data_IF_308335411012
#
_entry.id   IF_308335411012
#
_cell.length_a   1.000
_cell.length_b   1.000
_cell.length_c   1.000
_cell.angle_alpha   90.00
_cell.angle_beta   90.00
_cell.angle_gamma   90.00
#
_symmetry.space_group_name_H-M   'P 1'
#
loop_
_entity.id
_entity.type
_entity.pdbx_description
1 polymer ?
#
# COMPACT_ATOMS: atom_id res chain seq x y z
N UNK A 1 -1.33 -5.09 33.85
CA UNK A 1 -2.24 -4.39 32.70
C UNK A 1 -2.23 -5.25 31.72
N UNK A 2 -3.91 -5.35 31.20
CA UNK A 2 -4.12 -6.57 30.13
C UNK A 2 -3.69 -6.20 28.73
N UNK A 3 -2.95 -6.78 28.22
CA UNK A 3 -2.41 -6.48 27.30
C UNK A 3 -3.35 -6.57 25.72
N UNK A 4 -2.92 -5.67 24.71
CA UNK A 4 -3.77 -5.41 23.46
C UNK A 4 -3.09 -7.02 22.72
N UNK A 5 -4.50 -7.45 22.37
CA UNK A 5 -4.21 -8.93 21.40
C UNK A 5 -4.16 -8.75 20.42
N UNK A 6 -3.45 -8.96 19.20
CA UNK A 6 -3.55 -9.59 17.68
C UNK A 6 -4.21 -10.66 17.43
N UNK A 7 -4.72 -11.00 16.67
CA UNK A 7 -4.70 -12.48 15.87
C UNK A 7 -4.59 -12.05 14.66
N UNK A 8 -3.65 -13.22 14.00
CA UNK A 8 -2.87 -13.07 12.93
C UNK A 8 -4.06 -13.97 11.57
N UNK A 9 -4.55 -13.67 10.47
CA UNK A 9 -5.33 -14.27 9.33
C UNK A 9 -4.35 -14.22 8.43
N UNK A 10 -3.81 -15.41 8.06
CA UNK A 10 -2.67 -15.69 7.39
C UNK A 10 -1.04 -16.14 7.79
N UNK A 11 -0.65 -17.43 7.56
CA UNK A 11 0.55 -17.87 8.41
C UNK A 11 1.75 -17.52 7.26
N UNK A 12 1.91 -15.99 6.61
CA UNK A 12 2.87 -15.87 5.21
C UNK A 12 4.34 -15.48 5.83
N UNK A 13 5.43 -14.98 4.98
CA UNK A 13 6.26 -14.41 5.18
C UNK A 13 6.13 -12.60 6.03
N UNK A 14 5.10 -12.32 5.18
CA UNK A 14 4.81 -10.86 6.10
C UNK A 14 4.26 -10.58 7.80
N UNK A 15 3.56 -12.07 7.86
CA UNK A 15 2.96 -12.17 9.21
C UNK A 15 4.24 -12.26 10.16
N UNK A 16 5.26 -12.64 9.46
CA UNK A 16 6.43 -12.91 10.23
C UNK A 16 7.14 -11.61 10.95
N UNK A 17 7.04 -10.57 9.76
CA UNK A 17 7.68 -9.61 10.28
C UNK A 17 6.68 -8.55 11.00
N UNK A 18 5.33 -9.08 11.27
CA UNK A 18 4.09 -8.42 12.09
C UNK A 18 4.24 -9.01 13.38
N UNK A 19 4.42 -10.26 13.47
CA UNK A 19 4.87 -10.82 14.99
C UNK A 19 7.01 -10.41 15.38
N UNK A 20 7.27 -10.16 15.03
CA UNK A 20 8.80 -9.38 15.37
C UNK A 20 8.23 -8.05 15.35
N UNK A 21 7.96 -7.35 14.93
CA UNK A 21 6.93 -5.94 15.09
C UNK A 21 6.19 -5.67 16.39
N UNK A 22 5.50 -6.73 16.44
CA UNK A 22 4.31 -6.50 17.86
C UNK A 22 5.10 -7.19 19.04
N UNK A 23 6.08 -7.79 18.87
CA UNK A 23 7.33 -8.46 20.35
C UNK A 23 8.09 -6.71 20.44
N UNK A 24 8.10 -6.06 19.96
CA UNK A 24 8.78 -4.80 20.27
C UNK A 24 7.55 -3.41 20.89
N UNK A 25 6.65 -4.17 21.09
CA UNK A 25 5.84 -3.14 21.61
C UNK A 25 4.87 -3.59 22.90
N UNK A 26 5.58 -2.70 24.12
CA UNK A 26 5.19 -2.69 25.50
C UNK A 26 3.68 -3.40 25.57
N UNK A 27 3.61 -4.31 25.98
CA UNK A 27 1.65 -4.35 26.36
C UNK A 27 0.66 -5.00 25.11
N UNK A 28 1.69 -5.30 24.31
CA UNK A 28 0.97 -6.39 23.28
C UNK A 28 1.49 -7.65 23.32
N UNK A 29 0.71 -8.46 22.46
CA UNK A 29 0.86 -9.75 22.18
C UNK A 29 0.43 -10.52 20.87
N UNK A 30 0.52 -11.26 19.82
CA UNK A 30 0.25 -12.02 18.85
C UNK A 30 -0.70 -13.26 19.63
N UNK A 31 -2.04 -13.34 19.98
CA UNK A 31 -2.54 -14.16 20.94
C UNK A 31 -3.22 -15.43 20.01
N UNK A 32 -3.05 -15.65 18.48
CA UNK A 32 -3.67 -16.44 17.49
C UNK A 32 -3.16 -16.55 16.25
N UNK A 33 -3.06 -17.62 15.35
CA UNK A 33 -2.62 -16.83 14.07
C UNK A 33 -4.06 -18.51 13.23
N UNK A 34 -4.03 -17.88 12.39
CA UNK A 34 -5.38 -18.93 11.49
C UNK A 34 -4.73 -19.18 9.62
N UNK A 35 -4.58 -20.03 9.20
CA UNK A 35 -4.13 -20.59 7.73
C UNK A 35 -5.57 -21.55 7.62
N UNK A 36 -5.43 -21.47 6.18
CA UNK A 36 -6.34 -22.62 5.26
C UNK A 36 -5.55 -24.01 5.61
N UNK A 37 -4.47 -23.88 6.29
CA UNK A 37 -4.15 -25.83 6.80
C UNK A 37 -3.45 -25.67 7.80
N UNK A 38 -3.84 -26.23 8.82
CA UNK A 38 -3.46 -26.17 10.29
C UNK A 38 -2.24 -26.59 10.71
N UNK A 39 -1.54 -27.07 9.47
CA UNK A 39 0.10 -27.55 9.59
C UNK A 39 0.56 -26.28 9.46
N UNK A 40 0.31 -25.72 8.58
CA UNK A 40 0.74 -24.37 8.31
C UNK A 40 0.61 -23.45 9.41
N UNK A 41 -0.70 -23.23 9.91
CA UNK A 41 -0.65 -22.17 11.22
C UNK A 41 -0.01 -23.18 12.37
N UNK A 42 0.25 -24.20 12.42
CA UNK A 42 1.12 -25.28 13.57
C UNK A 42 2.30 -24.53 13.84
N UNK A 43 2.53 -24.95 12.39
CA UNK A 43 4.26 -24.10 12.22
C UNK A 43 4.70 -23.28 12.40
N UNK A 44 3.27 -21.94 12.03
CA UNK A 44 3.90 -20.70 12.26
C UNK A 44 3.93 -19.80 13.74
N UNK A 45 3.03 -20.54 14.22
CA UNK A 45 2.81 -20.55 15.83
C UNK A 45 3.56 -20.87 16.60
N UNK A 46 4.42 -22.49 16.46
CA UNK A 46 5.55 -23.04 17.25
C UNK A 46 7.07 -21.67 16.82
N UNK A 47 6.84 -21.40 15.68
CA UNK A 47 8.28 -20.30 15.40
C UNK A 47 8.35 -19.12 15.66
N UNK A 48 7.55 -18.46 16.30
CA UNK A 48 6.65 -17.17 16.10
C UNK A 48 6.54 -17.47 17.70
N UNK A 49 5.93 -18.26 18.60
CA UNK A 49 5.80 -18.16 19.89
C UNK A 49 4.41 -17.74 20.65
N UNK A 50 3.52 -17.93 18.90
CA UNK A 50 2.09 -17.58 19.29
C UNK A 50 1.38 -19.13 20.13
N UNK A 51 0.31 -18.78 21.15
CA UNK A 51 -0.17 -20.02 21.79
C UNK A 51 -1.19 -21.14 21.32
N UNK A 52 -2.17 -20.02 20.55
CA UNK A 52 -3.06 -20.28 19.67
C UNK A 52 -3.33 -20.88 18.20
N UNK A 53 -3.43 -21.51 17.76
CA UNK A 53 -3.46 -21.81 16.46
C UNK A 53 -5.00 -22.59 15.58
N UNK A 54 -5.67 -22.00 14.39
CA UNK A 54 -6.56 -22.58 13.55
C UNK A 54 -6.29 -22.69 12.34
N UNK A 55 -7.23 -23.62 11.82
CA UNK A 55 -7.59 -23.86 10.05
C UNK A 55 -8.29 -23.14 9.63
N UNK A 56 -9.80 -22.23 10.65
CA UNK A 56 -10.69 -21.34 10.29
C UNK A 56 -10.35 -20.25 11.73
N UNK A 57 -10.96 -19.32 9.90
CA UNK A 57 -10.87 -17.83 10.48
C UNK A 57 -12.00 -17.69 11.05
N UNK A 58 -12.95 -17.42 11.40
CA UNK A 58 -14.24 -17.40 11.95
C UNK A 58 -14.37 -18.24 13.50
N UNK A 59 -13.35 -19.69 13.65
CA UNK A 59 -13.36 -20.13 14.88
C UNK A 59 -12.24 -19.31 15.55
N UNK A 60 -11.50 -19.13 15.44
CA UNK A 60 -10.30 -17.69 15.56
C UNK A 60 -10.75 -17.04 16.31
N UNK A 61 -11.85 -16.28 15.31
CA UNK A 61 -12.62 -14.57 16.00
C UNK A 61 -13.26 -14.97 16.98
N UNK A 62 -14.07 -15.97 16.90
CA UNK A 62 -15.37 -16.63 17.90
C UNK A 62 -14.44 -16.74 19.27
N UNK A 63 -13.72 -17.50 19.07
CA UNK A 63 -13.09 -17.99 20.58
C UNK A 63 -11.93 -17.16 21.31
N UNK A 64 -10.67 -16.48 20.53
CA UNK A 64 -10.02 -15.81 20.61
C UNK A 64 -10.48 -13.73 21.02
N UNK A 65 -11.51 -13.73 20.56
CA UNK A 65 -12.13 -12.36 20.67
C UNK A 65 -11.11 -11.06 20.90
N UNK A 66 -10.05 -11.15 19.41
CA UNK A 66 -8.63 -10.21 19.92
C UNK A 66 -8.99 -8.72 19.33
N UNK A 67 -8.35 -7.82 20.65
CA UNK A 67 -8.91 -5.99 20.12
C UNK A 67 -8.40 -6.02 19.05
N UNK A 68 -7.44 -6.83 18.13
CA UNK A 68 -7.31 -6.43 16.47
C UNK A 68 -6.78 -7.71 15.70
N UNK A 69 -7.52 -7.73 14.56
CA UNK A 69 -7.11 -8.95 13.14
C UNK A 69 -6.75 -8.19 12.78
N UNK A 70 -5.28 -8.81 12.37
CA UNK A 70 -4.67 -8.36 11.34
C UNK A 70 -4.71 -9.22 9.80
N UNK A 71 -4.64 -9.04 8.76
CA UNK A 71 -4.84 -9.69 7.55
C UNK A 71 -4.09 -9.92 7.01
N UNK A 72 -3.06 -10.99 6.52
CA UNK A 72 -1.77 -11.11 6.15
C UNK A 72 -2.00 -12.33 5.25
N UNK A 73 -3.19 -12.45 4.25
CA UNK A 73 -3.12 -13.17 3.20
C UNK A 73 -2.85 -12.66 1.53
N UNK A 74 -3.06 -13.19 0.57
CA UNK A 74 -3.34 -13.04 -0.63
C UNK A 74 -4.41 -11.93 -1.03
N UNK A 75 -3.87 -10.55 -1.48
CA UNK A 75 -4.82 -9.54 -1.68
C UNK A 75 -6.38 -10.18 -2.21
N UNK A 76 -6.57 -10.91 -3.24
CA UNK A 76 -7.76 -11.57 -3.34
C UNK A 76 -8.65 -11.73 -2.08
N UNK A 77 -8.59 -12.28 -0.70
CA UNK A 77 -9.17 -13.21 0.16
C UNK A 77 -9.12 -11.22 1.19
N UNK A 78 -8.60 -10.48 1.07
CA UNK A 78 -8.39 -9.14 2.13
C UNK A 78 -9.93 -8.27 2.39
N UNK A 79 -10.75 -8.04 1.23
CA UNK A 79 -12.31 -7.93 1.36
C UNK A 79 -12.66 -8.65 2.31
N UNK A 80 -13.13 -10.08 1.53
CA UNK A 80 -13.61 -11.06 2.42
C UNK A 80 -12.80 -11.16 4.09
N UNK A 81 -12.40 -11.29 4.07
CA UNK A 81 -11.58 -11.87 5.83
C UNK A 81 -11.84 -10.09 6.24
N UNK A 82 -11.96 -9.04 6.21
CA UNK A 82 -12.11 -7.91 6.38
C UNK A 82 -13.53 -7.73 6.63
N UNK A 83 -14.31 -8.09 6.10
CA UNK A 83 -16.24 -8.14 6.05
C UNK A 83 -16.52 -9.19 7.23
N UNK A 84 -15.89 -10.55 6.98
CA UNK A 84 -15.58 -11.25 8.38
C UNK A 84 -15.76 -11.22 9.82
N UNK A 85 -14.17 -10.18 10.00
CA UNK A 85 -13.66 -9.68 10.84
C UNK A 85 -14.97 -8.47 11.63
N UNK A 86 -15.22 -7.58 10.60
CA UNK A 86 -16.40 -6.42 10.70
C UNK A 86 -17.33 -7.00 11.46
N UNK A 87 -18.09 -8.24 10.67
CA UNK A 87 -19.22 -8.70 11.93
C UNK A 87 -19.26 -9.47 12.73
N UNK A 88 -17.73 -9.71 12.72
CA UNK A 88 -17.54 -10.45 14.66
C UNK A 88 -17.15 -9.34 15.80
N UNK A 89 -17.58 -7.79 15.06
CA UNK A 89 -17.23 -6.71 16.12
C UNK A 89 -15.36 -6.98 16.09
N UNK A 90 -14.63 -7.60 15.84
CA UNK A 90 -13.14 -7.15 15.60
C UNK A 90 -12.68 -6.07 14.56
N UNK A 91 -12.16 -5.18 15.07
CA UNK A 91 -11.31 -4.36 14.52
C UNK A 91 -9.90 -4.79 13.21
N UNK A 92 -9.74 -4.25 12.20
CA UNK A 92 -9.16 -4.55 11.10
C UNK A 92 -8.15 -4.11 11.05
N UNK A 93 -6.98 -4.42 10.48
CA UNK A 93 -5.41 -4.13 10.17
C UNK A 93 -5.32 -4.51 9.05
N UNK A 94 -5.35 -4.20 7.98
CA UNK A 94 -5.61 -5.20 6.45
C UNK A 94 -3.99 -4.94 5.29
N UNK A 95 -2.83 -5.95 5.78
CA UNK A 95 -2.28 -5.55 4.49
C UNK A 95 -2.57 -5.13 3.28
N UNK A 96 -1.83 -4.33 2.81
CA UNK A 96 -1.83 -3.54 1.16
C UNK A 96 -1.92 -4.63 0.23
N UNK A 97 -2.26 -4.36 -0.90
CA UNK A 97 -3.58 -3.55 -1.43
C UNK A 97 -4.69 -4.02 -0.58
N UNK A 98 -5.57 -3.07 0.33
CA UNK A 98 -6.79 -3.85 1.07
C UNK A 98 -7.83 -4.22 0.17
N UNK A 99 -7.93 -3.50 -0.93
CA UNK A 99 -9.05 -3.87 -1.81
C UNK A 99 -8.60 -3.78 -3.11
N UNK A 100 -8.99 -4.66 -3.84
CA UNK A 100 -8.90 -4.67 -5.41
C UNK A 100 -9.23 -3.87 -6.37
N UNK A 101 -10.76 -3.46 -6.11
CA UNK A 101 -11.41 -2.11 -6.22
C UNK A 101 -12.23 -1.15 -5.89
N UNK A 102 -12.73 0.12 -6.06
CA UNK A 102 -13.17 0.59 -5.06
C UNK A 102 -15.01 0.67 -4.92
N UNK A 103 -15.60 -0.65 -5.24
CA UNK A 103 -17.04 -1.04 -4.68
C UNK A 103 -16.37 -2.43 -3.42
N UNK A 104 -14.81 -2.57 -3.60
CA UNK A 104 -14.80 -3.55 -2.22
C UNK A 104 -14.90 -2.38 -1.06
N UNK A 105 -13.87 -1.43 -1.20
CA UNK A 105 -13.80 -0.20 -0.16
C UNK A 105 -14.93 0.22 0.14
N UNK A 106 -15.65 0.74 -0.38
CA UNK A 106 -17.16 1.37 -0.42
C UNK A 106 -18.05 0.80 0.25
N UNK A 107 -18.00 -0.57 -0.35
CA UNK A 107 -18.76 -1.58 0.91
C UNK A 107 -18.22 -1.48 1.56
N UNK A 108 -17.14 -2.31 1.93
CA UNK A 108 -16.62 -2.83 3.53
C UNK A 108 -16.90 -0.75 4.56
N UNK A 109 -16.49 0.11 3.86
CA UNK A 109 -16.33 1.48 5.12
C UNK A 109 -17.67 1.39 5.56
N UNK A 110 -18.75 0.98 4.76
CA UNK A 110 -20.42 1.10 4.75
C UNK A 110 -20.70 0.74 6.04
N UNK A 111 -20.11 -0.62 6.03
CA UNK A 111 -20.29 -1.85 6.93
C UNK A 111 -19.80 -1.56 8.06
N UNK A 112 -18.34 -1.15 8.22
CA UNK A 112 -17.63 -1.09 9.32
C UNK A 112 -18.21 0.83 9.98
N UNK A 113 -18.51 1.43 9.32
CA UNK A 113 -19.02 2.83 9.91
C UNK A 113 -20.56 2.24 10.75
N UNK A 114 -21.54 1.54 9.98
CA UNK A 114 -22.75 1.16 10.72
C UNK A 114 -22.40 0.72 11.82
N UNK A 115 -21.19 -0.67 11.71
CA UNK A 115 -21.10 -1.42 12.77
C UNK A 115 -20.34 -0.58 14.03
N UNK A 116 -19.17 0.88 13.54
CA UNK A 116 -18.84 1.84 14.49
C UNK A 116 -17.28 1.10 14.78
N UNK A 117 -17.24 0.01 13.89
CA UNK A 117 -15.55 -0.89 13.65
C UNK A 117 -14.34 -0.02 13.09
N UNK A 118 -13.41 0.07 13.54
CA UNK A 118 -12.00 0.12 13.36
C UNK A 118 -11.53 -0.50 12.13
N UNK A 119 -11.34 0.28 10.76
CA UNK A 119 -10.46 -0.68 9.71
C UNK A 119 -9.29 0.67 8.78
N UNK A 120 -8.46 0.03 8.62
CA UNK A 120 -7.58 0.22 8.35
C UNK A 120 -5.78 -0.50 7.71
N UNK A 121 -5.85 0.16 6.45
CA UNK A 121 -4.94 -0.28 5.17
C UNK A 121 -3.64 0.02 5.78
N UNK A 122 -2.82 -1.67 5.93
CA UNK A 122 -1.74 -1.34 6.63
C UNK A 122 -0.25 -0.95 6.14
N UNK A 123 -0.51 0.64 5.65
CA UNK A 123 0.30 1.30 5.02
C UNK A 123 1.80 2.21 5.58
N UNK A 124 2.02 0.79 6.16
CA UNK A 124 3.65 0.92 7.22
C UNK A 124 5.05 2.18 6.59
N UNK A 125 4.78 2.04 5.25
CA UNK A 125 5.63 3.00 4.64
C UNK A 125 5.12 4.64 4.58
N UNK A 126 3.74 4.88 4.85
CA UNK A 126 3.79 6.61 5.40
C UNK A 126 3.99 6.84 7.01
N UNK A 127 4.73 5.69 7.46
CA UNK A 127 4.72 5.78 9.09
C UNK A 127 6.11 6.10 9.36
N UNK A 128 7.30 5.71 7.77
CA UNK A 128 8.59 5.47 8.00
C UNK A 128 9.11 7.01 8.15
N UNK A 129 10.40 6.90 9.28
CA UNK A 129 11.06 8.33 9.85
C UNK A 129 11.42 9.43 8.72
N UNK A 130 12.09 8.54 7.66
CA UNK A 130 12.34 9.51 6.33
C UNK A 130 11.14 9.79 5.54
N UNK A 131 10.17 9.27 5.17
CA UNK A 131 9.39 9.34 4.47
C UNK A 131 8.06 10.62 5.74
N UNK A 132 8.22 9.98 6.27
CA UNK A 132 7.43 11.64 7.47
C UNK A 132 8.78 12.72 7.38
N UNK A 133 9.71 12.57 7.60
CA UNK A 133 11.05 13.24 7.15
C UNK A 133 11.30 14.43 6.30
N UNK A 134 10.49 14.02 4.72
CA UNK A 134 10.11 14.52 3.39
C UNK A 134 9.43 15.30 3.39
N UNK A 135 8.38 14.70 4.20
CA UNK A 135 6.76 15.35 4.30
C UNK A 135 7.12 16.59 4.84
N UNK A 136 7.81 16.73 6.11
CA UNK A 136 8.15 17.76 6.77
C UNK A 136 8.79 18.83 6.42
N UNK A 137 9.60 18.36 5.47
CA UNK A 137 10.30 19.29 4.00
C UNK A 137 9.77 20.18 3.49
N UNK A 138 8.70 19.14 3.02
CA UNK A 138 8.01 19.78 2.11
C UNK A 138 6.65 20.84 3.06
N UNK A 139 5.89 20.66 3.88
CA UNK A 139 5.45 21.27 4.78
C UNK A 139 5.85 22.65 5.49
N UNK A 140 7.22 22.77 5.33
CA UNK A 140 8.02 23.74 5.63
C UNK A 140 8.47 24.35 4.92
N UNK A 141 8.04 23.97 3.62
CA UNK A 141 8.67 25.24 1.76
C UNK A 141 9.78 25.51 1.64
N UNK A 142 10.79 23.99 2.30
CA UNK A 142 12.30 23.58 2.39
C UNK A 142 12.84 24.04 0.70
N UNK A 143 11.99 23.37 0.14
CA UNK A 143 12.09 23.62 -1.79
C UNK A 143 10.96 24.54 -2.33
N UNK A 144 10.39 25.53 -1.29
CA UNK A 144 9.24 26.43 -1.82
C UNK A 144 7.95 25.22 -2.18
N UNK A 145 7.13 25.65 -2.96
CA UNK A 145 5.78 24.63 -3.53
C UNK A 145 6.20 23.64 -4.30
N UNK A 146 6.08 22.50 -3.71
CA UNK A 146 6.48 21.59 -5.07
C UNK A 146 5.66 21.43 -6.42
N UNK A 147 6.71 21.56 -7.50
CA UNK A 147 6.13 21.54 -8.74
C UNK A 147 5.93 20.38 -9.49
N UNK A 148 7.21 19.33 -9.46
CA UNK A 148 7.09 17.89 -9.85
C UNK A 148 7.59 17.33 -9.41
N UNK A 149 6.54 15.87 -8.98
CA UNK A 149 7.16 14.72 -8.30
C UNK A 149 7.64 13.62 -9.26
N UNK A 150 8.66 12.94 -9.13
CA UNK A 150 8.53 11.53 -9.87
C UNK A 150 8.95 10.31 -8.85
N UNK A 151 8.26 9.44 -9.18
CA UNK A 151 8.60 8.21 -8.50
C UNK A 151 9.09 6.69 -9.30
N UNK A 152 10.15 6.33 -8.55
CA UNK A 152 10.34 4.75 -9.82
C UNK A 152 10.31 3.84 -8.41
N UNK A 153 9.93 2.65 -8.59
CA UNK A 153 9.38 1.47 -8.10
C UNK A 153 9.71 0.24 -8.79
N UNK A 154 10.78 -0.59 -8.88
CA UNK A 154 10.62 -1.68 -10.06
C UNK A 154 11.97 -2.86 -9.65
N UNK A 155 11.55 -4.49 -9.59
CA UNK A 155 12.36 -5.05 -9.94
C UNK A 155 11.96 -6.57 -10.80
N UNK A 156 12.85 -7.36 -11.35
CA UNK A 156 12.63 -8.22 -11.84
C UNK A 156 12.18 -8.74 -10.90
N UNK A 157 10.80 -9.60 -10.71
CA UNK A 157 9.81 -10.39 -10.71
C UNK A 157 10.18 -12.33 -10.89
N UNK A 158 10.55 -13.59 -9.86
CA UNK A 158 10.64 -14.48 -10.75
C UNK A 158 9.63 -15.08 -11.89
N UNK A 159 10.42 -15.52 -13.17
CA UNK A 159 9.43 -15.70 -14.12
C UNK A 159 8.75 -17.11 -13.61
N UNK A 160 7.58 -17.05 -13.37
CA UNK A 160 6.73 -17.62 -12.57
C UNK A 160 5.24 -17.60 -12.75
N UNK A 161 4.53 -18.03 -13.79
CA UNK A 161 3.22 -17.56 -13.58
C UNK A 161 1.91 -18.13 -12.43
N UNK A 162 2.68 -19.23 -11.47
CA UNK A 162 1.78 -19.04 -10.43
C UNK A 162 2.39 -18.81 -9.22
N UNK A 163 3.14 -17.81 -9.58
CA UNK A 163 3.80 -16.72 -8.44
C UNK A 163 2.77 -15.73 -8.37
N UNK A 164 2.50 -15.10 -7.21
CA UNK A 164 1.77 -14.13 -6.40
C UNK A 164 1.90 -13.08 -6.79
N UNK A 165 2.96 -12.95 -8.22
CA UNK A 165 3.20 -11.49 -9.08
C UNK A 165 2.48 -12.07 -9.84
N UNK A 166 1.93 -12.72 -10.44
CA UNK A 166 1.85 -13.12 -12.31
C UNK A 166 0.35 -14.07 -11.90
N UNK A 167 -0.09 -14.42 -11.17
CA UNK A 167 -1.52 -14.98 -10.88
C UNK A 167 -2.50 -14.38 -10.58
N UNK A 168 -3.36 -14.12 -11.46
CA UNK A 168 -4.71 -13.02 -11.05
C UNK A 168 -5.76 -13.41 -10.35
N UNK A 169 -5.69 -15.20 -9.99
CA UNK A 169 -6.10 -15.86 -9.14
C UNK A 169 -5.80 -15.20 -7.10
N UNK A 170 -4.61 -15.01 -7.70
CA UNK A 170 -4.35 -13.99 -5.95
C UNK A 170 -4.22 -13.08 -5.80
N UNK A 171 -4.86 -12.28 -6.95
CA UNK A 171 -4.69 -10.73 -7.00
C UNK A 171 -3.22 -10.00 -7.40
N UNK A 172 -3.00 -10.79 -7.81
CA UNK A 172 -1.35 -10.38 -8.90
C UNK A 172 -1.45 -9.20 -9.58
N UNK A 173 -0.15 -8.53 -9.97
CA UNK A 173 -0.24 -7.36 -10.68
C UNK A 173 0.91 -6.44 -10.24
N UNK A 174 1.41 -5.75 -10.64
CA UNK A 174 2.22 -4.24 -10.27
C UNK A 174 1.40 -3.40 -9.65
N UNK A 175 0.12 -2.79 -10.16
CA UNK A 175 -0.75 -1.95 -9.70
C UNK A 175 -1.30 -2.19 -7.92
N UNK A 176 -1.39 -3.70 -7.57
CA UNK A 176 -1.44 -4.14 -5.92
C UNK A 176 -0.57 -4.29 -5.59
N UNK A 177 1.08 -4.31 -6.15
CA UNK A 177 1.91 -4.87 -4.89
C UNK A 177 3.17 -3.28 -5.19
N UNK A 178 2.97 -2.91 -5.97
CA UNK A 178 4.07 -1.71 -6.00
C UNK A 178 3.71 -0.22 -6.69
N UNK A 179 2.73 -0.16 -7.26
CA UNK A 179 2.17 1.21 -7.60
C UNK A 179 1.24 2.06 -6.73
N UNK A 180 0.60 1.35 -5.67
CA UNK A 180 -0.05 1.20 -4.67
C UNK A 180 1.11 2.23 -3.83
N UNK A 181 2.15 1.87 -3.58
CA UNK A 181 3.18 2.67 -3.01
C UNK A 181 3.57 3.57 -3.28
N UNK A 182 4.01 3.65 -4.58
CA UNK A 182 4.20 5.08 -5.52
C UNK A 182 3.19 5.97 -5.43
N UNK A 183 2.00 5.43 -5.44
CA UNK A 183 0.86 6.44 -5.18
C UNK A 183 0.57 6.81 -3.56
N UNK A 184 0.33 6.54 -3.26
CA UNK A 184 0.32 6.22 -1.33
C UNK A 184 1.23 7.09 -0.96
N UNK A 185 2.43 7.26 -1.11
CA UNK A 185 3.17 8.43 -0.71
C UNK A 185 3.63 9.61 -1.05
N UNK A 186 3.43 9.70 -2.67
CA UNK A 186 3.01 10.76 -3.63
C UNK A 186 2.12 11.57 -2.45
N UNK A 187 0.63 10.96 -2.64
CA UNK A 187 -0.35 11.20 -2.03
C UNK A 187 -0.16 11.98 -1.01
N UNK A 188 0.52 11.16 0.19
CA UNK A 188 0.83 11.39 1.95
C UNK A 188 1.77 12.97 2.07
N UNK A 189 2.75 12.43 1.07
CA UNK A 189 3.68 13.70 1.11
C UNK A 189 3.42 15.49 0.57
N UNK A 190 2.20 15.05 -0.61
CA UNK A 190 2.28 15.99 -1.26
C UNK A 190 0.82 16.83 -0.32
N UNK A 191 0.04 15.77 0.11
CA UNK A 191 -1.66 16.36 0.56
C UNK A 191 -2.19 17.35 -0.15
N UNK A 192 -1.72 17.42 -1.30
CA UNK A 192 -3.20 18.29 -2.45
C UNK A 192 -3.86 17.31 -3.18
N UNK A 193 -4.83 18.42 -3.75
CA UNK A 193 -6.09 18.23 -4.55
C UNK A 193 -5.83 17.43 -5.85
N UNK A 194 -6.33 16.15 -6.31
CA UNK A 194 -5.97 15.68 -6.97
C UNK A 194 -7.09 16.66 -8.52
N UNK A 195 -6.08 16.93 -9.45
CA UNK A 195 -7.50 17.63 -10.68
C UNK A 195 -7.56 16.47 -11.69
N UNK A 196 -6.54 15.49 -11.86
CA UNK A 196 -6.69 14.40 -12.82
C UNK A 196 -5.64 13.28 -12.93
N UNK A 197 -5.89 12.30 -13.31
CA UNK A 197 -5.62 11.25 -13.51
C UNK A 197 -4.94 10.33 -14.85
N UNK A 198 -4.19 10.06 -15.25
CA UNK A 198 -3.82 9.33 -16.33
C UNK A 198 -2.90 8.40 -15.91
N UNK A 199 -3.44 7.23 -16.83
CA UNK A 199 -2.73 5.76 -17.05
C UNK A 199 -2.45 4.94 -17.91
N UNK A 200 -1.20 4.16 -17.75
CA UNK A 200 -0.83 3.64 -18.54
C UNK A 200 -0.51 2.34 -18.18
N UNK A 201 -0.37 1.33 -19.26
CA UNK A 201 0.27 0.05 -18.43
C UNK A 201 0.22 -1.10 -19.26
N UNK A 202 1.40 -1.85 -19.00
CA UNK A 202 1.60 -3.04 -19.99
C UNK A 202 0.86 -4.44 -19.40
N UNK A 203 0.77 -5.73 -20.23
CA UNK A 203 0.47 -6.88 -19.56
C UNK A 203 0.85 -7.43 -20.00
N UNK A 204 1.21 -8.78 -18.56
CA UNK A 204 1.55 -10.32 -18.91
C UNK A 204 0.83 -11.36 -19.66
N UNK A 205 1.19 -12.04 -19.89
CA UNK A 205 0.49 -13.48 -20.76
C UNK A 205 -0.99 -13.56 -20.19
N UNK A 206 -0.92 -13.46 -18.43
CA UNK A 206 -1.78 -14.59 -17.54
C UNK A 206 -2.83 -13.09 -17.53
N UNK A 207 -2.46 -11.97 -17.97
CA UNK A 207 -3.87 -11.03 -17.92
C UNK A 207 -3.61 -10.01 -16.98
N UNK A 208 -2.31 -10.12 -15.77
CA UNK A 208 -2.07 -9.16 -14.88
C UNK A 208 -1.19 -8.17 -15.06
N UNK A 209 -1.22 -7.28 -15.37
CA UNK A 209 -0.20 -5.48 -15.25
C UNK A 209 1.15 -5.67 -14.94
N UNK A 210 1.83 -5.97 -15.29
CA UNK A 210 3.56 -5.74 -15.44
C UNK A 210 3.98 -4.12 -14.81
N UNK A 211 3.79 -3.85 -16.04
CA UNK A 211 4.54 -2.05 -15.65
C UNK A 211 3.51 -1.14 -15.41
N UNK A 212 3.22 -0.07 -14.89
CA UNK A 212 2.33 0.90 -15.23
C UNK A 212 3.23 1.99 -14.81
N UNK A 213 2.78 3.00 -15.63
CA UNK A 213 2.60 4.20 -16.01
C UNK A 213 1.58 5.26 -15.69
N UNK A 214 1.56 5.96 -14.00
CA UNK A 214 0.35 6.74 -13.30
C UNK A 214 0.73 8.15 -13.41
N UNK A 215 0.72 9.17 -14.21
CA UNK A 215 0.56 10.81 -14.41
C UNK A 215 -0.67 10.98 -13.68
N UNK A 216 0.06 12.42 -12.33
CA UNK A 216 -1.10 12.80 -11.89
C UNK A 216 -1.28 14.13 -11.21
N UNK A 217 -2.39 15.25 -11.94
CA UNK A 217 -2.43 16.38 -11.95
C UNK A 217 -3.08 16.70 -10.56
N UNK A 218 -1.91 17.50 -9.52
CA UNK A 218 -2.22 17.83 -8.58
C UNK A 218 -2.76 19.40 -8.77
N UNK A 219 -2.76 20.35 -7.62
CA UNK A 219 -3.23 21.55 -7.85
C UNK A 219 -2.14 22.23 -7.89
N UNK A 220 -0.94 22.37 -7.70
CA UNK A 220 -0.03 23.04 -8.08
C UNK A 220 1.68 21.85 -8.65
N UNK A 221 1.17 20.71 -8.26
CA UNK A 221 2.52 19.27 -8.72
C UNK A 221 1.86 18.59 -9.22
N UNK A 222 2.65 18.32 -10.62
CA UNK A 222 2.50 16.70 -11.75
C UNK A 222 3.79 15.93 -10.88
N UNK A 223 3.16 14.89 -11.06
CA UNK A 223 3.67 13.59 -10.46
C UNK A 223 3.51 12.70 -11.23
N UNK A 224 4.57 12.04 -11.47
CA UNK A 224 5.09 10.80 -12.55
C UNK A 224 5.78 9.51 -11.90
N UNK A 225 4.53 8.22 -11.99
CA UNK A 225 4.79 7.48 -10.96
C UNK A 225 5.29 5.83 -12.12
N UNK A 226 6.32 5.68 -12.34
CA UNK A 226 6.54 4.31 -12.43
C UNK A 226 6.52 3.12 -11.91
N UNK A 227 6.33 1.96 -12.48
CA UNK A 227 6.45 0.89 -11.52
C UNK A 227 6.48 0.09 -12.20
N UNK A 228 7.18 -1.10 -12.04
CA UNK A 228 7.65 -2.63 -12.99
C UNK A 228 8.04 -3.90 -11.99
N UNK A 229 7.36 -4.91 -12.66
CA UNK A 229 7.78 -6.04 -12.32
C UNK A 229 8.97 -7.13 -13.37
N UNK A 230 8.99 -6.35 -14.60
CA UNK A 230 9.83 -7.32 -15.34
C UNK A 230 10.93 -6.17 -15.91
N UNK A 231 11.13 -5.10 -14.70
CA UNK A 231 12.08 -3.95 -15.20
C UNK A 231 13.26 -3.86 -13.82
N UNK A 232 14.26 -3.49 -13.53
CA UNK A 232 15.09 -3.38 -12.39
C UNK A 232 15.01 -1.71 -13.10
N UNK A 233 14.70 -1.07 -11.94
CA UNK A 233 14.04 1.07 -11.96
C UNK A 233 15.51 1.36 -10.87
N UNK A 234 15.96 2.06 -11.30
CA UNK A 234 16.54 3.03 -9.86
C UNK A 234 15.55 3.56 -8.72
N UNK A 235 15.00 2.60 -7.54
CA UNK A 235 13.67 2.83 -6.87
C UNK A 235 14.06 4.26 -5.87
N UNK A 236 13.70 5.32 -6.20
CA UNK A 236 13.32 6.57 -5.71
C UNK A 236 12.45 7.21 -5.58
N UNK A 237 12.27 8.73 -4.94
CA UNK A 237 10.95 9.44 -5.22
C UNK A 237 12.22 10.66 -5.14
N UNK A 238 12.10 11.49 -5.98
CA UNK A 238 12.66 13.27 -6.20
C UNK A 238 10.86 14.21 -6.33
N UNK A 239 11.27 15.11 -5.40
CA UNK A 239 10.51 15.81 -5.04
C UNK A 239 11.00 17.80 -5.78
N UNK A 240 10.76 18.04 -6.26
CA UNK A 240 11.26 19.28 -7.30
C UNK A 240 10.36 20.54 -6.63
N UNK A 241 11.18 21.54 -6.16
CA UNK A 241 10.48 22.86 -6.04
C UNK A 241 11.31 24.10 -6.43
N UNK A 242 10.96 25.02 -6.33
CA UNK A 242 11.62 26.60 -6.92
C UNK A 242 12.91 26.87 -6.42
N UNK A 243 12.89 26.34 -4.65
CA UNK A 243 14.24 26.54 -4.24
C UNK A 243 15.15 24.98 -3.89
N UNK A 244 15.02 24.03 -4.23
CA UNK A 244 16.06 22.56 -4.47
C UNK A 244 15.20 21.45 -4.63
N UNK A 245 15.03 20.12 -4.29
CA UNK A 245 14.71 19.43 -4.37
C UNK A 245 14.80 18.10 -3.09
N UNK A 246 13.93 17.64 -2.86
CA UNK A 246 14.31 16.33 -1.86
C UNK A 246 13.96 14.75 -2.43
N UNK A 247 15.43 14.10 -2.22
CA UNK A 247 15.11 12.67 -2.06
C UNK A 247 15.30 11.76 -1.84
N UNK A 248 14.31 11.08 -1.84
CA UNK A 248 14.38 9.53 -1.00
C UNK A 248 14.40 8.45 -1.71
N UNK A 249 15.55 7.83 -1.36
CA UNK A 249 16.04 6.34 -2.10
C UNK A 249 14.89 5.39 -1.47
N UNK A 250 14.71 4.47 -2.49
CA UNK A 250 13.85 3.67 -1.85
C UNK A 250 12.73 3.72 -0.87
N UNK A 251 11.25 4.38 -2.14
CA UNK A 251 10.10 5.30 -0.96
C UNK A 251 9.62 4.23 -0.43
N UNK A 252 9.53 3.18 -0.78
CA UNK A 252 8.38 2.10 -0.15
C UNK A 252 9.13 1.82 1.37
N UNK A 253 9.97 1.64 1.70
CA UNK A 253 11.09 1.40 2.88
C UNK A 253 12.24 2.21 2.80
N UNK A 254 12.39 3.57 2.94
CA UNK A 254 13.29 4.57 2.78
C UNK A 254 13.85 4.57 4.80
N UNK A 255 14.59 4.85 4.68
CA UNK A 255 15.62 4.19 5.83
C UNK A 255 16.59 5.83 5.55
N UNK A 256 16.60 7.02 4.63
CA UNK A 256 16.67 8.23 4.65
C UNK A 256 16.54 9.11 3.61
N UNK A 257 16.47 10.11 4.07
CA UNK A 257 16.10 11.28 2.68
C UNK A 257 17.30 12.44 2.58
N UNK A 258 17.31 13.05 1.53
CA UNK A 258 18.27 14.21 1.07
C UNK A 258 17.16 15.18 0.76
N UNK A 259 18.08 16.10 1.50
CA UNK A 259 17.31 17.92 0.79
C UNK A 259 18.55 18.77 0.28
N UNK A 260 18.40 18.69 -1.14
CA UNK A 260 19.29 19.55 -2.30
C UNK A 260 18.89 20.92 -2.19
N UNK A 261 19.95 21.95 -2.45
CA UNK A 261 19.86 23.21 -3.23
C UNK A 261 19.86 22.87 -5.28
N UNK A 262 19.04 24.15 -5.37
CA UNK A 262 19.28 24.17 -6.95
C UNK A 262 20.58 24.18 -6.95
N UNK A 263 21.82 24.68 -6.76
CA UNK A 263 23.46 24.57 -6.63
C UNK A 263 23.41 23.10 -6.88
N UNK A 264 22.82 22.45 -6.59
CA UNK A 264 23.07 20.80 -6.05
C UNK A 264 23.94 20.37 -4.86
N UNK A 265 24.02 21.54 -3.98
CA UNK A 265 24.71 21.15 -2.78
C UNK A 265 23.46 20.67 -1.96
N UNK A 266 24.13 19.46 -1.00
CA UNK A 266 23.54 18.89 0.18
C UNK A 266 23.18 19.91 1.33
N UNK A 267 21.68 20.29 1.37
CA UNK A 267 21.30 21.27 2.43
C UNK A 267 21.70 20.25 3.89
N UNK A 268 20.53 19.34 3.90
CA UNK A 268 20.19 18.48 5.00
C UNK A 268 20.38 16.73 4.84
N UNK A 269 20.57 16.27 5.37
CA UNK A 269 20.29 14.49 5.18
C UNK A 269 19.79 14.28 6.61
N UNK A 270 18.78 13.36 6.61
CA UNK A 270 18.28 12.85 7.43
C UNK A 270 18.38 11.11 6.64
N UNK A 271 19.08 10.41 8.74
CA UNK A 271 19.18 8.84 8.42
C UNK A 271 18.08 8.15 9.62
N UNK A 272 17.28 7.47 9.16
CA UNK A 272 17.32 6.59 10.77
C UNK A 272 18.25 5.29 10.96
N UNK A 273 18.49 5.28 12.22
CA UNK A 273 19.08 4.46 12.28
C UNK A 273 18.64 3.58 13.57
N UNK A 274 17.47 4.25 14.20
CA UNK A 274 17.09 3.31 15.09
C UNK A 274 15.78 2.44 14.98
N UNK A 275 14.95 2.56 13.92
CA UNK A 275 14.25 1.35 13.51
C UNK A 275 14.23 0.46 12.92
N UNK A 276 14.19 -0.88 13.87
CA UNK A 276 14.73 -2.43 13.87
C UNK A 276 13.75 -3.28 12.74
N UNK A 277 12.58 -2.58 13.26
CA UNK A 277 10.58 -2.84 12.35
C UNK A 277 10.14 -1.86 11.97
N UNK A 278 9.64 -1.06 10.80
CA UNK A 278 9.07 -0.59 10.33
C UNK A 278 7.11 -0.35 10.91
N UNK A 279 6.80 -1.82 10.80
CA UNK A 279 5.65 -2.01 11.11
C UNK A 279 4.94 -1.28 12.55
N UNK A 280 6.36 -1.12 13.35
CA UNK A 280 6.11 -0.88 14.59
C UNK A 280 5.30 0.57 14.78
N UNK A 281 5.49 1.56 14.13
CA UNK A 281 4.26 2.41 13.96
C UNK A 281 3.01 2.50 13.35
N UNK A 282 3.12 1.72 12.42
CA UNK A 282 1.33 1.74 11.94
C UNK A 282 0.52 1.03 13.30
N UNK A 283 1.02 -0.41 13.74
CA UNK A 283 0.64 -0.88 14.72
C UNK A 283 0.34 -0.36 16.30
N UNK A 284 1.57 0.81 16.67
CA UNK A 284 1.03 1.74 17.37
C UNK A 284 -0.11 2.67 17.44
N UNK A 285 -0.03 3.15 15.91
CA UNK A 285 -1.30 4.03 15.02
C UNK A 285 -2.43 2.82 15.18
N UNK A 286 -2.64 2.18 15.07
CA UNK A 286 -4.36 1.29 15.26
C UNK A 286 -4.05 1.25 16.63
N UNK A 287 -3.36 0.27 17.51
CA UNK A 287 -3.70 0.88 18.79
C UNK A 287 -4.27 1.69 19.49
N UNK A 288 -3.58 2.94 19.09
CA UNK A 288 -4.11 4.14 19.36
C UNK A 288 -5.58 4.64 18.82
N UNK A 289 -5.51 4.33 17.74
CA UNK A 289 -7.12 4.81 17.10
C UNK A 289 -8.32 3.75 17.57
N UNK A 290 -7.78 2.64 18.25
CA UNK A 290 -9.24 1.18 18.58
C UNK A 290 -9.01 2.05 19.93
N UNK A 291 -8.08 2.33 20.87
CA UNK A 291 -8.25 2.73 22.08
C UNK A 291 -9.02 4.06 22.04
N UNK A 292 -8.73 4.96 21.19
CA UNK A 292 -9.60 5.97 21.36
C UNK A 292 -11.16 6.22 20.90
N UNK A 293 -11.64 4.85 20.36
CA UNK A 293 -12.81 4.32 19.75
C UNK A 293 -12.60 5.10 18.18
N UNK A 294 -11.88 5.63 17.44
CA UNK A 294 -11.84 5.90 16.28
C UNK A 294 -12.17 5.37 15.09
N UNK A 295 -12.91 4.99 13.91
CA UNK A 295 -13.20 4.51 12.94
C UNK A 295 -12.11 4.45 11.93
N UNK A 296 -11.19 5.27 11.63
CA UNK A 296 -10.03 5.18 10.80
C UNK A 296 -8.80 5.68 11.28
N UNK A 297 -8.08 5.46 10.63
CA UNK A 297 -6.37 6.57 11.01
C UNK A 297 -6.55 8.18 10.82
N UNK A 298 -5.56 8.90 11.07
CA UNK A 298 -5.32 10.28 10.80
C UNK A 298 -4.71 10.46 9.07
N UNK A 299 -3.57 9.12 10.03
CA UNK A 299 -2.32 8.68 8.43
C UNK A 299 -2.94 8.20 7.08
N UNK A 300 -3.85 7.20 7.63
CA UNK A 300 -4.21 6.38 6.81
C UNK A 300 -5.86 6.55 6.51
N UNK A 301 -6.47 7.82 6.16
CA UNK A 301 -8.08 7.78 6.11
C UNK A 301 -8.42 6.97 5.23
N UNK A 302 -9.45 6.14 5.36
CA UNK A 302 -10.78 5.86 4.22
C UNK A 302 -10.84 6.48 3.04
N UNK A 303 -11.07 7.64 2.78
CA UNK A 303 -10.70 8.42 1.79
C UNK A 303 -9.52 8.16 0.94
N UNK A 304 -8.19 7.93 1.24
CA UNK A 304 -6.97 8.00 0.58
C UNK A 304 -7.22 6.54 0.20
N UNK A 305 -7.44 5.49 0.70
CA UNK A 305 -7.38 4.09 0.39
C UNK A 305 -8.33 4.09 -0.61
N UNK A 306 -9.76 4.68 -0.70
CA UNK A 306 -10.74 4.43 -1.32
C UNK A 306 -10.02 4.87 -2.63
N UNK A 307 -9.50 5.93 -2.81
CA UNK A 307 -8.59 6.98 -4.06
C UNK A 307 -8.05 6.04 -4.40
N UNK A 308 -7.01 5.61 -3.93
CA UNK A 308 -6.22 4.07 -4.46
C UNK A 308 -7.07 3.64 -5.02
N UNK A 309 -7.94 2.94 -5.15
CA UNK A 309 -9.31 1.55 -5.17
C UNK A 309 -9.28 2.02 -6.72
N UNK A 310 -9.77 3.52 -6.62
CA UNK A 310 -10.30 4.00 -8.11
C UNK A 310 -9.37 4.21 -9.01
N UNK A 311 -7.90 4.41 -8.65
CA UNK A 311 -7.00 4.30 -9.23
C UNK A 311 -6.72 2.96 -9.77
N UNK A 312 -6.84 1.69 -9.45
CA UNK A 312 -7.04 0.31 -9.40
C UNK A 312 -8.26 0.03 -10.76
N UNK A 313 -9.15 1.29 -10.40
CA UNK A 313 -10.24 0.73 -11.47
C UNK A 313 -10.05 1.49 -12.55
N UNK A 314 -9.03 2.40 -12.83
CA UNK A 314 -8.92 2.82 -14.14
C UNK A 314 -7.67 2.31 -14.50
N UNK A 315 -6.62 1.50 -13.96
CA UNK A 315 -5.95 0.62 -14.80
C UNK A 315 -6.22 -0.28 -15.37
N UNK A 316 -7.43 -1.20 -14.80
CA UNK A 316 -8.28 -2.15 -15.14
C UNK A 316 -9.15 -1.52 -16.43
N UNK A 317 -9.86 -0.72 -16.27
CA UNK A 317 -10.80 -0.34 -17.36
C UNK A 317 -9.55 0.39 -18.75
N UNK A 318 -7.81 0.23 -18.47
CA UNK A 318 -7.54 0.85 -19.58
C UNK A 318 -6.85 -0.73 -20.42
N UNK A 319 -6.98 -1.83 -19.33
CA UNK A 319 -6.84 -3.01 -20.26
C UNK A 319 -8.02 -3.48 -21.07
N UNK A 320 -9.22 -3.31 -20.24
CA UNK A 320 -10.26 -3.47 -21.67
C UNK A 320 -10.09 -3.04 -22.57
N UNK A 321 -9.93 -1.48 -22.56
CA UNK A 321 -10.25 -0.58 -23.69
C UNK A 321 -8.49 -0.77 -24.87
N UNK A 322 -7.19 -1.72 -24.20
CA UNK A 322 -7.14 -2.05 -25.22
C UNK A 322 -7.02 -3.64 -26.14
N UNK A 323 -7.99 -4.34 -24.98
CA UNK A 323 -8.90 -5.39 -25.98
C UNK A 323 -9.38 -4.87 -27.18
N UNK A 324 -10.56 -3.86 -26.83
CA UNK A 324 -10.88 -3.02 -27.89
C UNK A 324 -10.54 -2.76 -28.70
N UNK A 325 -8.84 -1.96 -29.25
CA UNK A 325 -8.22 -0.92 -30.06
C UNK A 325 -7.32 -2.02 -30.30
N UNK A 326 -7.53 -3.05 -31.70
CA UNK A 326 -6.22 -3.56 -32.45
C UNK A 326 -5.35 -2.20 -33.46
N UNK A 327 -4.23 -2.55 -33.79
CA UNK A 327 -3.29 -1.74 -34.57
C UNK A 327 -4.01 -1.49 -35.66
N UNK A 328 -5.24 -1.89 -36.27
CA UNK A 328 -5.54 -1.61 -37.44
C UNK A 328 -6.54 0.05 -37.01
N UNK A 329 -6.90 0.22 -35.96
CA UNK A 329 -8.07 1.16 -35.37
C UNK A 329 -6.78 2.47 -35.17
N UNK A 330 -5.31 2.17 -35.34
CA UNK A 330 -4.81 3.62 -35.08
C UNK A 330 -4.26 3.72 -36.15
N UNK A 331 -4.46 3.06 -37.60
CA UNK A 331 -3.39 3.72 -38.95
C UNK A 331 -4.89 4.26 -39.64
N UNK A 332 -6.00 4.30 -38.95
CA UNK A 332 -7.51 4.87 -39.66
C UNK A 332 -6.92 6.67 -39.96
N UNK A 333 -6.26 7.07 -39.15
CA UNK A 333 -6.34 8.51 -39.44
C UNK A 333 -5.92 8.56 -40.87
N UNK A 334 -7.00 9.79 -41.13
CA UNK A 334 -7.59 9.93 -42.60
C UNK A 334 -6.08 10.86 -42.99
N UNK A 335 -5.46 10.58 -44.29
CA UNK A 335 -4.36 10.91 -45.21
C UNK A 335 -4.37 12.38 -45.11
N UNK A 336 -5.69 13.35 -45.12
CA UNK A 336 -5.71 14.83 -45.05
C UNK A 336 -5.22 15.22 -43.96
N UNK A 337 -4.97 14.54 -42.62
CA UNK A 337 -4.17 15.39 -41.81
C UNK A 337 -2.69 15.10 -41.10
N UNK A 338 -2.31 14.51 -42.25
CA UNK A 338 -0.53 14.18 -42.54
C UNK A 338 -0.17 15.39 -43.11
N UNK A 339 -0.75 16.67 -43.59
CA UNK A 339 0.08 17.34 -44.17
C UNK A 339 -0.20 18.89 -44.12
N UNK A 340 -0.48 18.76 -42.18
CA UNK A 340 -0.36 19.73 -42.05
C UNK A 340 0.02 20.12 -40.04
N UNK A 341 1.69 18.59 -40.79
CA UNK A 341 2.29 18.50 -39.60
C UNK A 341 3.71 18.25 -40.62
#
# INVERSE_FOLDING_TARGET
MKKFRFAILGAGHIARQFCDAVSRIDGCEVCAVASKSLARAENFAKENGVESYYDDYEMLLEKERPDCAYIAVTTNDHYRLSVLCVNHNVPVLCEKAMFQNSEEANNLYTLASEKKIFVMEALWSRYLPAVRQAKRWVEQEKIGTPTVLQCNIGFVAPDDKENRYFNPKLGGGATKDITVYAYEITTFILNQAIKNISVSATWSDTGVDVTDHVAICFEDTFADLLTSFVAQLEEQMVIYGRFGRIVLPHPHYASEAYLYGNDGELKEHFVDQETKNGFVYEIQDAIHCIQAEKLESDVVPWKDTLACAKLFDKINAFCDEKALKTIEDIEAVPEETRAEL
#
